data_IF_153142249411
#
_entry.id   IF_153142249411
#
_cell.length_a   1.000
_cell.length_b   1.000
_cell.length_c   1.000
_cell.angle_alpha   90.00
_cell.angle_beta   90.00
_cell.angle_gamma   90.00
#
_symmetry.space_group_name_H-M   'P 1'
#
loop_
_entity.id
_entity.type
_entity.pdbx_description
1 polymer ?
#
# COMPACT_ATOMS: atom_id res chain seq x y z
N UNK A 1 15.47 8.87 3.44
CA UNK A 1 14.74 9.75 3.19
C UNK A 1 13.88 9.32 2.20
N UNK A 2 12.59 9.67 2.51
CA UNK A 2 11.21 9.00 1.87
C UNK A 2 11.12 9.03 0.62
N UNK A 3 10.70 8.36 -0.38
CA UNK A 3 11.22 8.45 -1.72
C UNK A 3 10.10 9.63 -2.17
N UNK A 4 10.75 10.26 -3.09
CA UNK A 4 9.98 11.38 -4.21
C UNK A 4 8.26 10.89 -4.39
N UNK A 5 7.38 11.49 -3.94
CA UNK A 5 6.06 10.96 -3.83
C UNK A 5 5.06 11.73 -5.32
N UNK A 6 4.85 10.96 -6.32
CA UNK A 6 4.68 11.42 -7.59
C UNK A 6 3.37 11.92 -6.95
N UNK A 7 2.33 13.24 -7.94
CA UNK A 7 1.28 13.90 -7.78
C UNK A 7 0.11 12.57 -8.04
N UNK A 8 0.46 12.09 -9.31
CA UNK A 8 -0.87 10.73 -9.45
C UNK A 8 -1.13 9.96 -7.96
N UNK A 9 0.23 9.54 -7.47
CA UNK A 9 0.21 8.55 -6.13
C UNK A 9 -0.42 10.04 -4.90
N UNK A 10 -0.24 10.97 -4.92
CA UNK A 10 -0.86 11.35 -3.50
C UNK A 10 -2.18 11.83 -3.66
N UNK A 11 -2.81 11.93 -5.33
CA UNK A 11 -4.16 12.21 -5.31
C UNK A 11 -4.74 10.75 -5.26
N UNK A 12 -4.39 9.15 -5.82
CA UNK A 12 -5.02 8.43 -5.65
C UNK A 12 -4.79 7.85 -3.87
N UNK A 13 -4.12 8.41 -2.72
CA UNK A 13 -3.97 7.75 -1.43
C UNK A 13 -4.99 8.97 -0.99
N UNK A 14 -5.38 9.97 -1.45
CA UNK A 14 -7.06 10.85 -1.46
C UNK A 14 -8.09 10.19 -1.95
N UNK A 15 -7.95 9.63 -2.80
CA UNK A 15 -9.00 9.12 -3.56
C UNK A 15 -9.39 7.65 -3.11
N UNK A 16 -8.35 7.10 -2.23
CA UNK A 16 -8.55 5.96 -1.28
C UNK A 16 -9.17 5.99 0.16
N UNK A 17 -9.06 7.08 0.45
CA UNK A 17 -9.76 7.64 1.86
C UNK A 17 -11.03 8.45 1.13
N UNK A 18 -11.18 9.04 -0.22
CA UNK A 18 -12.55 9.20 -0.27
C UNK A 18 -13.33 8.49 -1.19
N UNK A 19 -13.57 6.43 -0.84
CA UNK A 19 -14.14 5.48 -0.87
C UNK A 19 -14.95 5.43 -0.22
N UNK A 20 -16.60 4.76 -0.43
CA UNK A 20 -17.73 5.39 -0.16
C UNK A 20 -17.94 4.18 0.66
N UNK A 21 -17.60 2.79 0.18
CA UNK A 21 -17.90 1.68 0.32
C UNK A 21 -16.17 0.67 1.38
N UNK A 22 -16.52 0.58 1.68
CA UNK A 22 -15.14 -0.34 2.67
C UNK A 22 -14.27 -1.81 1.70
N UNK A 23 -13.38 -1.23 0.74
CA UNK A 23 -12.53 -2.55 0.44
C UNK A 23 -12.42 -3.48 0.98
N UNK A 24 -12.08 -4.95 -0.10
CA UNK A 24 -11.95 -6.02 0.42
C UNK A 24 -10.39 -5.74 1.38
N UNK A 25 -10.86 -7.14 2.29
CA UNK A 25 -9.27 -7.22 3.14
C UNK A 25 -8.05 -7.77 2.39
N UNK A 26 -8.02 -7.76 1.55
CA UNK A 26 -6.94 -8.19 0.46
C UNK A 26 -6.83 -6.52 -0.58
N UNK A 27 -7.46 -6.11 -0.86
CA UNK A 27 -7.02 -4.91 -1.76
C UNK A 27 -6.73 -3.99 -0.87
N UNK A 28 -7.45 -4.09 0.43
CA UNK A 28 -6.52 -2.76 1.70
C UNK A 28 -5.19 -3.38 2.10
N UNK A 29 -4.61 -4.56 1.82
CA UNK A 29 -3.09 -5.27 2.27
C UNK A 29 -2.24 -4.56 1.25
N UNK A 30 -2.88 -4.94 -0.19
CA UNK A 30 -2.15 -4.54 -1.53
C UNK A 30 -2.11 -3.14 -1.30
N UNK A 31 -3.15 -2.50 -1.57
CA UNK A 31 -2.71 -0.86 -1.36
C UNK A 31 -1.64 -0.39 -0.37
N UNK A 32 -2.07 -0.84 0.76
CA UNK A 32 -1.01 -0.76 2.17
C UNK A 32 0.32 -0.91 1.93
N UNK A 33 0.67 -1.99 1.15
CA UNK A 33 2.18 -2.76 1.11
C UNK A 33 2.78 -2.16 0.19
N UNK A 34 2.01 -1.55 -1.08
CA UNK A 34 1.87 -0.62 -2.35
C UNK A 34 2.80 0.59 -1.54
N UNK A 35 1.61 1.00 -1.29
CA UNK A 35 2.29 2.50 -0.08
C UNK A 35 3.28 2.57 0.61
N UNK A 36 3.46 1.45 1.41
CA UNK A 36 4.78 1.35 2.52
C UNK A 36 5.69 1.12 1.54
N UNK A 37 6.07 0.81 0.23
CA UNK A 37 7.19 0.32 -0.39
C UNK A 37 6.80 1.91 -1.07
N UNK A 38 6.09 2.47 -1.80
CA UNK A 38 6.58 3.42 -2.79
C UNK A 38 6.21 4.76 -2.06
N UNK A 39 5.82 4.85 -0.48
CA UNK A 39 6.77 5.90 0.15
C UNK A 39 8.38 5.61 0.59
N UNK A 40 8.61 4.61 0.96
CA UNK A 40 9.84 4.38 1.67
C UNK A 40 10.13 4.38 2.88
N UNK A 41 8.75 5.44 3.57
CA UNK A 41 9.34 5.82 4.99
C UNK A 41 10.12 5.04 5.87
N UNK A 42 10.00 3.27 5.63
CA UNK A 42 10.39 2.28 6.71
C UNK A 42 10.86 1.71 5.77
N UNK A 43 12.01 0.81 5.78
CA UNK A 43 12.23 -0.14 5.18
C UNK A 43 11.67 -1.49 5.45
N UNK A 44 11.47 -2.36 4.67
CA UNK A 44 11.08 -3.59 4.86
C UNK A 44 11.57 -4.05 6.01
N UNK A 45 12.74 -4.23 6.29
CA UNK A 45 14.38 -4.80 7.25
C UNK A 45 13.81 -4.02 8.22
N UNK A 46 13.53 -2.84 8.27
CA UNK A 46 13.42 -2.20 9.76
C UNK A 46 11.90 -2.24 10.59
N UNK A 47 11.01 -2.95 9.71
CA UNK A 47 9.68 -3.13 10.21
C UNK A 47 9.46 -4.02 11.48
N UNK A 48 8.85 -3.44 11.71
CA UNK A 48 8.24 -4.39 13.24
C UNK A 48 7.87 -5.91 13.13
N UNK A 49 8.41 -6.88 13.20
CA UNK A 49 7.24 -8.33 13.04
C UNK A 49 6.56 -8.19 13.87
N UNK A 50 5.79 -8.63 13.09
CA UNK A 50 4.46 -9.00 13.96
C UNK A 50 4.05 -10.29 14.82
N UNK A 51 3.56 -9.59 15.90
CA UNK A 51 3.65 -10.93 16.90
C UNK A 51 2.54 -12.09 16.54
N UNK A 52 3.07 -13.30 17.51
CA UNK A 52 2.59 -14.60 17.24
C UNK A 52 0.96 -14.66 17.19
N UNK A 53 0.43 -13.45 17.67
CA UNK A 53 -1.20 -13.24 17.58
C UNK A 53 -1.57 -12.51 16.58
N UNK A 54 -0.81 -11.67 15.96
CA UNK A 54 -1.05 -10.46 15.29
C UNK A 54 -1.63 -10.98 14.00
N UNK A 55 -2.44 -11.36 13.39
CA UNK A 55 -3.02 -12.44 11.99
C UNK A 55 -2.93 -11.14 11.02
N UNK A 56 -3.66 -10.02 11.42
CA UNK A 56 -3.27 -8.80 10.62
C UNK A 56 -1.92 -7.98 10.22
N UNK A 57 -0.94 -8.04 11.13
CA UNK A 57 0.23 -7.31 10.98
C UNK A 57 0.97 -8.25 10.30
N UNK A 58 0.64 -9.73 10.58
CA UNK A 58 1.08 -10.70 9.65
C UNK A 58 1.05 -10.77 7.97
N UNK A 59 -0.26 -10.58 7.93
CA UNK A 59 -0.93 -10.35 6.23
C UNK A 59 -0.56 -8.96 6.21
N UNK A 60 -0.55 -7.99 6.52
CA UNK A 60 0.46 -6.95 6.08
C UNK A 60 1.56 -6.83 5.88
N UNK A 61 2.52 -7.04 6.62
CA UNK A 61 3.90 -7.81 6.52
C UNK A 61 4.14 -8.37 5.64
N UNK A 62 3.41 -9.55 5.23
CA UNK A 62 3.66 -10.98 4.19
C UNK A 62 2.93 -10.00 2.77
N UNK A 63 2.41 -9.21 2.61
CA UNK A 63 1.66 -8.93 1.60
C UNK A 63 3.15 -7.64 0.91
N UNK A 64 3.48 -6.68 2.36
CA UNK A 64 4.76 -5.76 2.03
C UNK A 64 5.93 -6.81 1.75
N UNK A 65 6.14 -7.49 2.33
CA UNK A 65 7.42 -8.79 2.14
C UNK A 65 7.45 -9.01 0.11
N UNK A 66 5.98 -9.44 -0.45
CA UNK A 66 6.15 -9.39 -1.98
C UNK A 66 6.35 -8.69 -2.67
N UNK A 67 6.40 -6.99 -2.20
CA UNK A 67 7.01 -6.04 -2.54
C UNK A 67 8.37 -5.08 -2.61
N UNK A 68 8.33 -5.59 -1.16
CA UNK A 68 9.86 -5.36 -0.54
C UNK A 68 11.28 -5.06 -1.36
N UNK A 69 11.27 -6.10 -2.93
CA UNK A 69 12.08 -5.67 -3.61
C UNK A 69 11.89 -4.88 -4.52
N UNK A 70 10.59 -4.36 -4.72
CA UNK A 70 9.79 -3.35 -6.01
C UNK A 70 10.47 -1.35 -5.91
N UNK A 71 10.85 -1.33 -6.96
CA UNK A 71 11.35 0.79 -6.83
C UNK A 71 10.22 1.68 -6.33
N UNK A 72 10.38 2.14 -5.85
CA UNK A 72 9.51 3.46 -5.08
C UNK A 72 8.77 3.70 -5.98
N UNK A 73 9.19 3.63 -7.31
CA UNK A 73 8.43 4.77 -8.68
C UNK A 73 7.60 3.52 -9.11
N UNK A 74 8.06 2.50 -8.88
CA UNK A 74 6.86 0.96 -9.83
C UNK A 74 5.78 1.15 -8.72
N UNK A 75 6.11 1.11 -6.93
CA UNK A 75 5.08 0.82 -6.21
C UNK A 75 3.86 1.47 -6.31
N UNK A 76 4.92 3.32 -6.54
CA UNK A 76 3.78 4.34 -6.54
C UNK A 76 2.89 4.22 -7.69
N UNK A 77 3.45 3.66 -9.03
CA UNK A 77 2.41 2.81 -10.37
C UNK A 77 1.86 2.61 -10.24
N UNK A 78 1.86 0.92 -9.57
CA UNK A 78 0.81 0.22 -9.20
C UNK A 78 -0.20 0.13 -8.50
N UNK A 79 0.23 1.83 -7.27
CA UNK A 79 -0.82 2.17 -5.85
C UNK A 79 -1.66 2.56 -6.75
N UNK A 80 -1.48 3.82 -7.62
CA UNK A 80 -2.58 4.47 -8.52
C UNK A 80 -3.11 3.90 -9.09
N UNK A 81 -2.80 2.45 -9.79
CA UNK A 81 -3.99 1.88 -10.60
C UNK A 81 -4.57 0.59 -10.02
N UNK A 82 -4.39 0.25 -8.83
CA UNK A 82 -5.21 -0.49 -7.64
C UNK A 82 -6.15 0.62 -7.06
N UNK A 83 -5.41 1.22 -6.76
CA UNK A 83 -6.91 3.10 -6.09
C UNK A 83 -7.68 2.76 -7.04
N UNK A 84 -7.06 3.26 -8.19
CA UNK A 84 -8.19 3.40 -9.61
C UNK A 84 -9.90 2.65 -9.37
N UNK A 85 -8.91 1.37 -9.34
CA UNK A 85 -9.78 -0.13 -9.56
C UNK A 85 -10.79 0.30 -8.52
N UNK A 86 -10.42 0.48 -7.21
CA UNK A 86 -11.00 0.43 -5.88
C UNK A 86 -11.90 1.49 -6.28
N UNK A 87 -11.74 2.92 -6.78
CA UNK A 87 -12.29 3.87 -7.12
C UNK A 87 -13.22 3.54 -7.96
N UNK A 88 -13.01 2.67 -9.15
CA UNK A 88 -14.25 2.07 -9.75
C UNK A 88 -15.58 1.50 -9.28
N UNK A 89 -14.66 0.94 -8.46
CA UNK A 89 -15.52 -0.56 -8.04
C UNK A 89 -16.52 -0.17 -6.14
N UNK A 90 -15.62 1.12 -5.99
CA UNK A 90 -16.21 1.05 -4.55
C UNK A 90 -16.50 2.65 -4.47
N UNK A 91 -16.94 3.70 -5.75
CA UNK A 91 -16.97 4.94 -5.51
C UNK A 91 -18.28 5.08 -5.81
#
# INVERSE_FOLDING_TARGET
MPAAQSAEFKKAVEDSRSLTKKPSNDELLEIYALFKQGTQEVKYEDAPKPGMFDMAGKAKYNEWAKVKDMKPEEAQKKYVEAVKKLVAKYK
#
